data_IF_160414679676
#
_entry.id   IF_160414679676
#
_cell.length_a   1.000
_cell.length_b   1.000
_cell.length_c   1.000
_cell.angle_alpha   90.00
_cell.angle_beta   90.00
_cell.angle_gamma   90.00
#
_symmetry.space_group_name_H-M   'P 1'
#
loop_
_entity.id
_entity.type
_entity.pdbx_description
1 polymer ?
#
# COMPACT_ATOMS: atom_id res chain seq x y z
N UNK A 1 13.34 -11.43 20.04
CA UNK A 1 13.12 -9.47 19.93
C UNK A 1 13.92 -8.85 18.92
N UNK A 2 13.30 -8.57 17.73
CA UNK A 2 14.33 -7.73 17.21
C UNK A 2 14.25 -6.55 17.10
N UNK A 3 15.21 -5.88 17.28
CA UNK A 3 15.12 -4.59 17.62
C UNK A 3 14.66 -3.33 16.54
N UNK A 4 13.86 -3.16 16.81
CA UNK A 4 13.13 -2.02 15.83
C UNK A 4 13.92 -1.14 15.40
N UNK A 5 14.88 -0.38 14.38
CA UNK A 5 15.44 0.18 14.45
C UNK A 5 14.74 2.28 14.72
N UNK A 6 14.71 2.87 15.67
CA UNK A 6 13.91 3.75 15.94
C UNK A 6 14.49 5.02 14.94
N UNK A 7 13.81 5.99 14.61
CA UNK A 7 14.20 7.23 13.56
C UNK A 7 13.25 8.51 13.54
N UNK A 8 14.01 9.76 13.31
CA UNK A 8 13.07 10.87 13.44
C UNK A 8 12.95 11.88 12.44
N UNK A 9 11.39 12.32 12.21
CA UNK A 9 11.78 13.27 11.09
C UNK A 9 11.28 14.52 11.80
N UNK A 10 11.93 15.41 11.35
CA UNK A 10 11.04 16.92 11.54
C UNK A 10 10.42 17.55 10.91
N UNK A 11 9.56 17.79 11.31
CA UNK A 11 8.32 18.61 10.22
C UNK A 11 9.08 20.03 9.98
N UNK A 12 8.70 20.52 8.06
CA UNK A 12 9.60 21.48 8.05
C UNK A 12 9.00 22.61 8.49
N UNK A 13 7.32 22.61 8.86
CA UNK A 13 6.38 24.32 8.99
C UNK A 13 6.23 24.52 10.59
N UNK A 14 6.04 23.30 11.52
CA UNK A 14 5.78 23.39 13.36
C UNK A 14 6.82 22.75 13.78
N UNK A 15 8.09 22.50 12.91
CA UNK A 15 9.17 21.89 13.83
C UNK A 15 8.71 20.63 14.58
N UNK A 16 7.63 20.23 14.79
CA UNK A 16 7.42 18.84 15.55
C UNK A 16 8.02 17.80 14.93
N UNK A 17 8.58 16.81 15.76
CA UNK A 17 9.58 15.56 15.48
C UNK A 17 8.53 14.26 15.44
N UNK A 18 8.33 13.87 14.81
CA UNK A 18 7.89 12.19 14.20
C UNK A 18 8.95 11.32 14.42
N UNK A 19 7.72 10.24 15.40
CA UNK A 19 9.23 9.21 15.78
C UNK A 19 8.44 7.89 14.58
N UNK A 20 9.46 7.57 14.66
CA UNK A 20 8.99 5.98 13.19
C UNK A 20 10.04 4.86 13.51
N UNK A 21 9.71 3.95 13.26
CA UNK A 21 10.27 2.75 13.25
C UNK A 21 10.52 1.95 11.99
N UNK A 22 12.09 1.64 11.80
CA UNK A 22 12.63 1.03 10.51
C UNK A 22 12.71 -0.66 10.77
N UNK A 23 12.31 -1.64 9.68
CA UNK A 23 12.46 -3.28 10.33
C UNK A 23 13.74 -3.66 9.74
N UNK A 24 14.68 -4.41 10.61
CA UNK A 24 15.62 -4.59 9.79
C UNK A 24 15.66 -5.79 9.08
N UNK A 25 16.96 -6.28 8.10
CA UNK A 25 16.30 -6.72 7.20
C UNK A 25 15.77 -8.14 7.28
N UNK A 26 15.98 -8.58 8.74
CA UNK A 26 15.81 -9.50 9.03
C UNK A 26 13.71 -10.05 8.94
N UNK A 27 13.43 -9.24 8.91
CA UNK A 27 11.97 -9.31 8.73
C UNK A 27 11.44 -9.67 7.34
N UNK A 28 12.62 -9.42 6.59
CA UNK A 28 12.35 -9.87 5.29
C UNK A 28 11.27 -11.00 4.99
N UNK A 29 11.72 -12.28 5.47
CA UNK A 29 11.12 -13.34 6.15
C UNK A 29 9.74 -13.62 6.18
N UNK A 30 9.45 -12.35 7.05
CA UNK A 30 7.73 -12.63 7.20
C UNK A 30 6.95 -11.63 6.48
N UNK A 31 7.67 -11.06 5.41
CA UNK A 31 7.29 -10.58 4.28
C UNK A 31 6.28 -11.03 3.33
N UNK A 32 4.69 -10.64 2.87
CA UNK A 32 3.89 -11.22 2.02
C UNK A 32 3.73 -10.02 1.01
N UNK A 33 4.83 -10.88 -0.23
CA UNK A 33 4.47 -9.72 -1.53
C UNK A 33 2.89 -10.30 -2.09
N UNK A 34 2.39 -9.06 -2.70
CA UNK A 34 1.29 -9.40 -3.89
C UNK A 34 1.44 -9.28 -5.08
N UNK A 35 0.27 -9.28 -5.96
CA UNK A 35 0.46 -9.16 -7.44
C UNK A 35 0.69 -7.50 -7.69
N UNK A 36 -0.18 -7.03 -6.86
CA UNK A 36 0.09 -5.23 -7.26
C UNK A 36 1.23 -5.03 -6.95
N UNK A 37 2.21 -5.66 -6.74
CA UNK A 37 3.70 -4.75 -6.10
C UNK A 37 3.54 -4.63 -5.00
N UNK A 38 2.85 -4.84 -3.57
CA UNK A 38 1.95 -4.64 -2.64
C UNK A 38 3.12 -5.21 -1.35
N UNK A 39 3.84 -5.14 -0.79
CA UNK A 39 4.68 -5.88 0.31
C UNK A 39 4.58 -5.76 1.94
N UNK A 40 3.44 -6.43 2.50
CA UNK A 40 3.51 -6.80 3.94
C UNK A 40 4.39 -6.90 4.53
N UNK A 41 4.50 -6.64 6.01
CA UNK A 41 5.57 -7.56 7.15
C UNK A 41 4.60 -6.69 8.05
N UNK A 42 4.47 -7.57 9.36
CA UNK A 42 3.77 -7.94 10.07
C UNK A 42 2.64 -6.56 10.54
N UNK A 43 1.36 -6.28 9.49
CA UNK A 43 0.65 -5.59 8.84
C UNK A 43 1.26 -4.27 8.60
N UNK A 44 2.45 -4.18 8.44
CA UNK A 44 3.20 -3.14 8.01
C UNK A 44 3.40 -3.11 6.38
N UNK A 45 3.33 -2.03 5.97
CA UNK A 45 4.01 -1.65 4.77
C UNK A 45 4.87 -2.05 4.51
N UNK A 46 5.87 -2.62 4.16
CA UNK A 46 7.45 -3.08 3.84
C UNK A 46 8.01 -1.77 3.15
N UNK A 47 7.57 -1.44 2.15
CA UNK A 47 7.85 0.43 1.18
C UNK A 47 7.67 1.47 2.26
N UNK A 48 8.70 1.95 2.52
CA UNK A 48 8.64 2.96 3.23
C UNK A 48 7.71 4.24 2.77
N UNK A 49 7.08 4.97 3.42
CA UNK A 49 5.79 6.09 3.43
C UNK A 49 6.80 7.20 2.69
N UNK A 50 6.64 7.74 1.70
CA UNK A 50 6.88 8.89 1.18
C UNK A 50 6.62 10.12 1.63
N UNK A 51 5.46 9.83 2.04
CA UNK A 51 4.38 11.12 2.31
C UNK A 51 3.64 11.36 3.62
N UNK A 52 3.99 12.49 4.35
CA UNK A 52 3.74 12.65 5.77
C UNK A 52 2.93 13.12 5.81
N UNK A 53 1.80 13.12 6.78
CA UNK A 53 0.81 14.75 7.26
C UNK A 53 1.29 14.76 8.83
N UNK A 54 1.71 15.71 9.26
CA UNK A 54 2.14 16.48 10.66
C UNK A 54 0.87 16.10 11.12
N UNK A 55 0.75 14.99 12.32
CA UNK A 55 -0.77 15.44 13.32
C UNK A 55 -0.45 17.02 14.02
N UNK A 56 0.48 17.68 14.28
CA UNK A 56 0.37 18.80 15.06
C UNK A 56 0.11 20.14 14.31
N UNK A 57 0.23 20.58 13.13
CA UNK A 57 0.22 21.63 11.73
C UNK A 57 -0.86 20.76 10.85
N UNK A 58 -0.90 19.97 10.66
CA UNK A 58 -1.81 19.05 9.12
C UNK A 58 -0.96 19.24 8.17
N UNK A 59 0.27 19.95 7.66
CA UNK A 59 1.02 20.21 7.01
C UNK A 59 1.79 18.70 6.22
N UNK A 60 1.21 18.82 4.83
CA UNK A 60 2.12 17.61 4.01
C UNK A 60 3.03 17.33 3.23
N UNK A 61 4.23 16.98 3.56
CA UNK A 61 5.45 17.29 2.87
C UNK A 61 5.90 15.71 2.57
N UNK A 62 7.39 15.71 1.20
CA UNK A 62 8.03 14.77 0.98
C UNK A 62 8.90 14.36 1.92
N UNK A 63 9.75 13.12 2.41
CA UNK A 63 10.33 12.89 3.30
C UNK A 63 11.84 13.09 3.03
N UNK A 64 11.68 13.21 1.52
CA UNK A 64 13.07 13.92 0.79
C UNK A 64 13.13 14.68 1.42
N UNK A 65 12.41 16.12 1.14
CA UNK A 65 12.24 17.91 1.82
C UNK A 65 12.86 17.58 3.16
N UNK A 66 12.97 16.65 4.20
CA UNK A 66 13.51 16.42 5.39
C UNK A 66 14.81 16.27 5.66
N UNK A 67 15.47 17.33 6.46
CA UNK A 67 16.70 16.36 6.73
C UNK A 67 16.81 15.32 8.22
N UNK A 68 16.63 13.96 7.85
CA UNK A 68 17.08 12.90 8.68
C UNK A 68 17.71 13.42 10.00
N UNK A 69 17.15 13.43 10.63
CA UNK A 69 18.29 13.87 12.36
C UNK A 69 18.93 11.80 12.34
N UNK A 70 19.62 11.72 12.32
CA UNK A 70 20.04 10.58 12.60
C UNK A 70 20.44 10.10 13.68
N UNK A 71 19.63 9.89 14.77
CA UNK A 71 19.82 9.70 16.54
C UNK A 71 20.42 8.22 16.12
N UNK A 72 22.05 8.37 16.10
CA UNK A 72 22.66 7.11 16.75
C UNK A 72 22.62 7.18 18.01
N UNK A 73 22.77 6.22 18.28
CA UNK A 73 22.08 6.22 19.90
C UNK A 73 22.96 6.74 21.25
N UNK A 74 22.59 8.44 20.66
CA UNK A 74 22.40 9.13 22.00
C UNK A 74 21.73 9.33 23.04
N UNK A 75 20.72 8.08 24.25
CA UNK A 75 19.82 9.07 24.94
C UNK A 75 20.53 9.94 25.67
N UNK A 76 20.10 11.14 25.01
CA UNK A 76 20.50 12.91 26.29
C UNK A 76 19.69 12.60 27.21
N UNK A 77 20.26 12.74 28.23
CA UNK A 77 19.63 12.91 29.53
C UNK A 77 19.00 14.67 29.41
N UNK A 78 18.65 15.17 28.50
CA UNK A 78 18.69 16.58 28.39
C UNK A 78 17.24 16.53 27.64
N UNK A 79 15.80 16.78 28.61
CA UNK A 79 15.13 17.51 27.66
C UNK A 79 14.77 18.26 26.80
N UNK A 80 14.47 17.81 25.72
CA UNK A 80 14.99 18.89 24.59
C UNK A 80 13.33 19.33 24.82
N UNK A 81 13.62 20.54 25.45
CA UNK A 81 12.00 21.22 26.08
C UNK A 81 11.45 21.92 25.05
N UNK A 82 10.30 21.54 25.02
CA UNK A 82 9.00 21.34 23.72
C UNK A 82 9.06 21.12 22.71
N UNK A 83 9.45 19.85 22.56
CA UNK A 83 9.50 19.40 21.14
C UNK A 83 8.42 18.43 21.32
N UNK A 84 6.85 18.53 20.85
CA UNK A 84 5.83 17.39 20.95
C UNK A 84 6.74 16.23 19.90
N UNK A 85 6.72 15.18 20.42
CA UNK A 85 7.60 13.85 20.20
C UNK A 85 5.72 12.43 19.66
N UNK A 86 5.88 12.58 18.14
CA UNK A 86 4.82 12.05 17.90
C UNK A 86 5.04 10.67 17.44
N UNK A 87 3.99 9.11 17.84
CA UNK A 87 4.53 8.22 17.81
C UNK A 87 4.19 7.73 16.13
N UNK A 88 4.51 7.05 15.42
CA UNK A 88 4.72 6.45 14.54
C UNK A 88 2.72 6.12 13.97
N UNK A 89 2.04 5.47 14.96
CA UNK A 89 1.06 5.43 14.61
C UNK A 89 -0.12 6.47 14.13
N UNK A 90 0.45 7.45 14.82
CA UNK A 90 -0.32 9.05 14.63
C UNK A 90 -0.15 9.54 13.31
N UNK A 91 0.85 8.86 12.72
CA UNK A 91 1.45 9.87 11.30
C UNK A 91 1.10 8.93 9.89
N UNK A 92 1.65 7.51 10.37
CA UNK A 92 1.76 6.77 9.64
C UNK A 92 0.42 5.76 9.29
N UNK A 93 0.11 6.02 7.49
CA UNK A 93 -1.03 6.10 6.66
C UNK A 93 -1.65 7.16 7.64
N UNK A 94 -1.97 8.66 7.57
CA UNK A 94 -2.60 9.50 8.05
C UNK A 94 -3.11 9.53 9.11
N UNK A 95 -3.18 8.21 9.83
CA UNK A 95 -3.82 8.05 11.29
C UNK A 95 -4.78 7.01 10.68
N UNK A 96 -4.86 6.55 9.65
CA UNK A 96 -6.05 5.53 9.35
C UNK A 96 -5.80 3.91 9.63
N UNK A 97 -6.54 3.39 10.20
CA UNK A 97 -6.80 1.67 10.72
C UNK A 97 -7.24 1.13 9.26
N UNK A 98 -6.17 0.83 8.61
CA UNK A 98 -6.26 -0.36 7.47
C UNK A 98 -7.14 -1.62 7.65
N UNK A 99 -7.26 -1.79 8.69
CA UNK A 99 -7.74 -3.04 9.37
C UNK A 99 -9.70 -2.83 8.95
N UNK A 100 -9.76 -1.86 9.08
CA UNK A 100 -11.16 -1.66 9.57
C UNK A 100 -11.87 -0.94 7.88
N UNK A 101 -12.84 -1.36 8.07
CA UNK A 101 -13.74 -0.53 6.19
C UNK A 101 -13.23 1.03 6.48
N UNK A 102 -13.89 1.43 7.60
CA UNK A 102 -13.54 3.03 7.62
C UNK A 102 -12.36 3.64 7.08
N UNK A 103 -11.10 2.76 7.47
CA UNK A 103 -9.93 3.56 7.47
C UNK A 103 -9.23 3.45 6.01
N UNK A 104 -9.95 1.98 5.55
CA UNK A 104 -9.70 1.93 4.04
C UNK A 104 -10.38 2.60 3.29
N UNK A 105 -11.38 3.12 3.07
CA UNK A 105 -12.00 4.48 2.81
C UNK A 105 -10.92 6.08 2.96
N UNK A 106 -11.33 6.12 4.18
CA UNK A 106 -10.39 7.18 4.97
C UNK A 106 -8.87 6.84 3.33
N UNK A 107 -8.25 6.07 3.51
CA UNK A 107 -6.83 5.74 2.67
C UNK A 107 -7.20 6.49 1.64
N UNK A 108 -8.29 5.90 0.75
CA UNK A 108 -8.63 5.81 -0.65
C UNK A 108 -8.86 7.76 -0.55
N UNK A 109 -9.69 8.11 0.19
CA UNK A 109 -9.83 9.88 -0.07
C UNK A 109 -9.06 10.29 0.38
N UNK A 110 -7.83 10.31 0.94
CA UNK A 110 -6.89 11.16 1.56
C UNK A 110 -6.05 10.91 -0.27
N UNK A 111 -5.43 10.02 -0.64
CA UNK A 111 -4.71 9.77 -1.93
C UNK A 111 -5.10 10.51 -2.90
N UNK A 112 -6.51 10.23 -3.16
CA UNK A 112 -7.79 11.28 -3.76
C UNK A 112 -7.04 12.48 -4.15
N UNK A 113 -7.50 13.27 -2.57
CA UNK A 113 -7.01 14.13 -2.20
C UNK A 113 -5.79 14.85 -2.60
N UNK A 114 -4.30 14.00 -2.45
CA UNK A 114 -3.34 14.34 -2.25
C UNK A 114 -3.48 14.36 -3.85
N UNK A 115 -3.78 13.88 -4.43
CA UNK A 115 -3.39 13.99 -6.08
C UNK A 115 -4.03 15.28 -6.72
N UNK A 116 -5.09 15.74 -6.00
CA UNK A 116 -4.99 16.81 -6.69
C UNK A 116 -4.67 18.34 -5.52
N UNK A 117 -4.11 18.02 -4.46
CA UNK A 117 -3.44 19.22 -3.75
C UNK A 117 -2.14 19.68 -3.79
N UNK A 118 -1.40 18.05 -4.21
CA UNK A 118 0.34 18.35 -3.99
C UNK A 118 0.65 19.01 -5.44
N UNK A 119 -0.56 19.42 -6.41
CA UNK A 119 0.16 19.73 -8.14
C UNK A 119 1.07 20.92 -7.83
N UNK A 120 2.21 21.31 -8.62
CA UNK A 120 2.57 20.57 -9.56
C UNK A 120 3.20 18.90 -9.03
N UNK A 121 2.92 17.80 -9.60
CA UNK A 121 4.01 16.56 -9.52
C UNK A 121 4.54 16.34 -10.25
N UNK A 122 5.69 15.58 -9.88
CA UNK A 122 6.41 15.24 -10.69
C UNK A 122 6.08 13.76 -11.47
N UNK A 123 6.67 12.59 -12.45
CA UNK A 123 6.58 11.28 -13.24
C UNK A 123 6.37 10.27 -11.57
N UNK A 124 7.56 10.64 -10.77
CA UNK A 124 8.15 9.63 -10.30
C UNK A 124 6.75 9.59 -8.38
N UNK A 125 6.35 10.86 -8.62
CA UNK A 125 5.59 11.50 -7.04
C UNK A 125 4.37 11.61 -7.87
N UNK A 126 3.70 11.26 -8.95
CA UNK A 126 2.53 10.96 -9.47
C UNK A 126 2.75 9.15 -9.85
N UNK A 127 3.48 8.42 -9.76
CA UNK A 127 3.28 6.98 -9.84
C UNK A 127 3.28 6.67 -8.53
N UNK A 128 4.20 7.07 -7.69
CA UNK A 128 3.89 6.59 -6.04
C UNK A 128 2.78 7.13 -5.27
N UNK A 129 1.65 8.39 -5.60
CA UNK A 129 0.54 8.68 -5.41
C UNK A 129 -0.05 7.83 -5.87
N UNK A 130 -0.51 7.37 -6.88
CA UNK A 130 -1.28 6.16 -7.95
C UNK A 130 -1.15 4.75 -7.75
N UNK A 131 0.20 4.47 -6.84
CA UNK A 131 0.66 2.97 -6.86
C UNK A 131 -0.18 2.61 -5.62
N UNK A 132 -0.11 4.14 -4.33
CA UNK A 132 -0.74 3.62 -3.34
C UNK A 132 -2.25 3.40 -2.48
N UNK A 133 -2.46 4.60 -3.93
CA UNK A 133 -3.92 4.75 -4.08
C UNK A 133 -4.87 3.33 -4.67
N UNK A 134 -3.84 2.87 -5.40
CA UNK A 134 -4.08 1.56 -5.89
C UNK A 134 -4.59 0.00 -5.29
N UNK A 135 -3.22 0.81 -4.11
CA UNK A 135 -3.32 -0.20 -2.84
C UNK A 135 -4.17 -0.49 -2.37
N UNK A 136 -4.80 0.69 -2.22
CA UNK A 136 -5.85 1.60 -0.88
C UNK A 136 -7.51 0.73 -1.55
N UNK A 137 -7.78 0.59 -2.93
CA UNK A 137 -8.56 -0.21 -3.58
C UNK A 137 -8.35 -1.23 -3.27
N UNK A 138 -7.38 -2.04 -3.93
CA UNK A 138 -7.08 -3.23 -3.56
C UNK A 138 -7.54 -4.09 -2.30
N UNK A 139 -7.22 -3.81 -1.39
CA UNK A 139 -7.45 -3.28 0.03
C UNK A 139 -8.97 -3.59 0.58
N UNK A 140 -9.46 -3.14 -0.41
CA UNK A 140 -10.99 -3.29 0.17
C UNK A 140 -11.55 -4.70 -0.53
N UNK A 141 -10.70 -5.22 -1.72
CA UNK A 141 -10.92 -6.96 -1.96
C UNK A 141 -9.72 -7.45 -1.82
N UNK A 142 -8.59 -7.27 -0.82
CA UNK A 142 -7.78 -8.27 -0.70
C UNK A 142 -8.08 -8.60 0.57
N UNK A 143 -7.92 -10.34 0.10
CA UNK A 143 -8.45 -11.44 1.49
C UNK A 143 -7.19 -12.13 1.99
N UNK A 144 -7.11 -11.44 3.36
CA UNK A 144 -5.62 -11.48 4.48
C UNK A 144 -6.22 -12.53 4.75
N UNK A 145 -7.01 -12.68 5.64
CA UNK A 145 -8.04 -13.84 6.22
C UNK A 145 -8.70 -14.54 5.69
N UNK A 146 -9.01 -15.61 5.11
CA UNK A 146 -9.85 -16.36 4.44
C UNK A 146 -10.62 -17.54 5.47
N UNK A 147 -11.37 -16.70 6.75
CA UNK A 147 -11.96 -17.60 7.11
C UNK A 147 -13.51 -18.51 6.25
N UNK A 148 -13.70 -19.39 5.92
CA UNK A 148 -14.45 -20.11 5.11
C UNK A 148 -15.79 -20.18 5.94
N UNK A 149 -16.43 -21.04 5.50
CA UNK A 149 -17.87 -21.08 6.51
C UNK A 149 -17.99 -22.89 7.13
N UNK A 150 -16.70 -23.70 6.33
CA UNK A 150 -16.41 -24.30 6.73
C UNK A 150 -15.36 -24.75 8.05
N UNK A 151 -14.89 -23.13 8.40
CA UNK A 151 -14.02 -23.19 9.35
C UNK A 151 -14.73 -22.75 10.59
N UNK A 152 -15.85 -22.57 10.45
CA UNK A 152 -17.08 -22.46 11.55
C UNK A 152 -17.77 -24.14 11.72
N UNK A 153 -17.74 -24.76 10.62
CA UNK A 153 -18.10 -25.84 10.70
C UNK A 153 -17.51 -26.58 11.96
N UNK A 154 -15.76 -26.89 11.45
CA UNK A 154 -15.34 -27.66 12.27
C UNK A 154 -14.58 -26.88 13.41
N UNK A 155 -15.34 -26.11 13.75
CA UNK A 155 -15.26 -25.25 15.34
C UNK A 155 -14.02 -24.38 15.40
N UNK A 156 -13.76 -24.08 14.10
CA UNK A 156 -11.88 -23.28 14.44
C UNK A 156 -12.08 -21.90 14.69
N UNK A 157 -13.92 -21.10 14.66
CA UNK A 157 -14.34 -20.13 14.86
C UNK A 157 -15.81 -19.95 15.28
N UNK A 158 -16.13 -18.79 16.31
CA UNK A 158 -17.36 -18.65 16.53
C UNK A 158 -18.26 -18.44 15.61
N UNK A 159 -19.53 -18.70 15.09
CA UNK A 159 -20.48 -17.95 14.39
C UNK A 159 -20.42 -16.44 14.15
N UNK A 160 -20.59 -16.01 15.54
CA UNK A 160 -20.57 -14.40 15.46
C UNK A 160 -18.90 -14.12 14.78
N UNK A 161 -18.01 -14.65 15.09
CA UNK A 161 -17.07 -13.97 14.49
C UNK A 161 -17.12 -14.41 12.72
N UNK A 162 -17.16 -15.42 12.53
CA UNK A 162 -17.78 -15.94 10.77
C UNK A 162 -19.04 -14.73 10.30
N UNK A 163 -19.84 -14.00 11.02
CA UNK A 163 -21.05 -13.41 10.41
C UNK A 163 -20.33 -11.99 10.26
N UNK A 164 -19.70 -11.86 11.62
CA UNK A 164 -19.15 -10.45 11.14
C UNK A 164 -18.03 -10.10 10.31
N UNK A 165 -16.78 -11.29 10.32
CA UNK A 165 -15.90 -10.94 9.02
C UNK A 165 -16.86 -11.30 7.67
N UNK A 166 -17.91 -12.16 7.41
CA UNK A 166 -18.61 -11.55 6.24
C UNK A 166 -19.77 -10.86 5.78
N UNK A 167 -19.75 -9.91 7.16
CA UNK A 167 -20.66 -8.68 7.07
C UNK A 167 -19.78 -7.75 6.15
N UNK A 168 -18.43 -7.29 7.43
CA UNK A 168 -17.18 -6.54 6.74
C UNK A 168 -17.26 -6.74 5.32
N UNK A 169 -16.81 -8.09 4.53
CA UNK A 169 -16.29 -8.30 3.17
C UNK A 169 -17.57 -7.82 2.44
N UNK A 170 -18.96 -8.24 2.72
CA UNK A 170 -19.99 -7.48 2.26
C UNK A 170 -19.89 -5.87 2.25
N UNK A 171 -19.54 -5.24 3.27
CA UNK A 171 -19.37 -4.00 3.00
C UNK A 171 -18.53 -3.76 2.47
N UNK A 172 -16.98 -3.74 2.37
CA UNK A 172 -15.54 -3.34 1.73
C UNK A 172 -16.09 -3.67 -0.09
N UNK A 173 -16.65 -5.33 -0.45
CA UNK A 173 -16.90 -5.34 -1.77
C UNK A 173 -18.17 -4.16 -2.04
N UNK A 174 -18.94 -4.02 -2.07
CA UNK A 174 -19.59 -2.76 -1.88
C UNK A 174 -19.20 -1.55 -2.09
N UNK A 175 -18.47 -1.04 -1.41
CA UNK A 175 -17.35 -0.17 -1.84
C UNK A 175 -16.23 0.20 -2.89
N UNK A 176 -15.73 -1.12 -3.42
CA UNK A 176 -15.09 -1.03 -4.22
C UNK A 176 -15.65 -1.44 -5.40
N UNK A 177 -17.06 -1.27 -5.43
CA UNK A 177 -18.00 -1.44 -6.39
C UNK A 177 -18.57 -0.29 -6.71
N UNK A 178 -18.42 0.92 -5.79
CA UNK A 178 -18.66 2.40 -5.08
C UNK A 178 -17.93 2.84 -6.20
N UNK A 179 -16.66 2.62 -5.98
CA UNK A 179 -14.93 3.23 -6.23
C UNK A 179 -14.71 2.87 -7.71
N UNK A 180 -15.39 1.71 -8.24
CA UNK A 180 -14.39 0.91 -9.82
C UNK A 180 -14.51 1.82 -10.55
N UNK A 181 -15.36 3.17 -11.10
CA UNK A 181 -14.54 4.32 -11.80
C UNK A 181 -13.52 4.70 -11.83
N UNK A 182 -12.89 4.93 -10.66
CA UNK A 182 -12.18 5.84 -10.19
C UNK A 182 -10.84 4.55 -10.21
N UNK A 183 -11.33 3.33 -9.81
CA UNK A 183 -9.84 2.75 -9.61
C UNK A 183 -9.62 1.92 -10.82
N UNK A 184 -10.55 2.03 -11.97
CA UNK A 184 -10.06 1.99 -13.64
C UNK A 184 -9.11 3.02 -13.84
N UNK A 185 -9.81 4.43 -13.78
CA UNK A 185 -9.26 5.10 -14.17
C UNK A 185 -7.91 5.68 -13.54
N UNK A 186 -7.42 5.43 -12.40
CA UNK A 186 -6.53 5.42 -11.47
C UNK A 186 -5.31 4.40 -12.47
N UNK A 187 -6.12 3.22 -12.67
CA UNK A 187 -5.32 2.24 -13.36
C UNK A 187 -4.88 2.51 -14.74
N UNK A 188 -5.75 3.24 -15.60
CA UNK A 188 -5.01 3.70 -16.75
C UNK A 188 -4.60 4.99 -16.34
N UNK A 189 -4.34 5.86 -15.67
CA UNK A 189 -3.39 6.98 -15.62
C UNK A 189 -2.16 6.36 -15.39
N UNK A 190 -1.97 4.94 -14.53
CA UNK A 190 -0.48 4.69 -14.36
C UNK A 190 0.12 4.11 -15.54
N UNK A 191 -0.84 3.46 -16.34
CA UNK A 191 -0.08 2.75 -18.09
C UNK A 191 0.00 4.20 -18.78
N UNK A 192 -0.52 4.98 -18.87
CA UNK A 192 -0.38 6.16 -19.63
C UNK A 192 1.10 7.00 -19.18
N UNK A 193 1.60 7.00 -17.51
CA UNK A 193 2.59 7.45 -17.10
C UNK A 193 3.53 6.66 -17.43
N UNK A 194 3.70 5.26 -17.57
CA UNK A 194 4.45 4.19 -17.55
C UNK A 194 4.91 4.37 -18.79
N UNK A 195 4.11 4.04 -20.12
CA UNK A 195 4.21 4.45 -21.08
C UNK A 195 5.54 5.50 -21.89
N UNK A 196 4.59 6.91 -21.23
CA UNK A 196 5.63 8.20 -21.75
C UNK A 196 6.46 8.09 -21.28
N UNK A 197 7.47 7.28 -20.52
CA UNK A 197 8.49 7.18 -19.94
C UNK A 197 9.42 6.33 -20.71
N UNK A 198 10.21 8.16 -22.09
CA UNK A 198 11.12 7.14 -22.41
C UNK A 198 12.15 6.66 -22.28
N UNK A 199 12.40 6.52 -20.70
CA UNK A 199 14.22 6.09 -21.05
C UNK A 199 14.09 5.33 -19.99
N UNK A 200 13.08 3.89 -19.71
CA UNK A 200 13.20 3.01 -18.70
C UNK A 200 12.71 1.87 -19.40
N UNK A 201 13.45 0.43 -19.00
CA UNK A 201 13.04 -0.43 -19.17
C UNK A 201 11.99 -1.10 -18.70
N UNK A 202 10.51 -0.49 -18.67
CA UNK A 202 9.01 -0.54 -18.71
C UNK A 202 9.08 -1.77 -17.76
N UNK A 203 8.99 -2.11 -16.85
CA UNK A 203 8.45 -3.47 -16.01
C UNK A 203 7.06 -3.76 -16.38
N UNK A 204 7.26 -4.72 -17.58
CA UNK A 204 6.47 -5.39 -18.61
C UNK A 204 5.84 -6.63 -17.74
N UNK A 205 6.13 -7.22 -17.06
CA UNK A 205 5.55 -7.78 -16.02
C UNK A 205 4.09 -7.00 -15.30
N UNK A 206 4.95 -5.81 -14.41
CA UNK A 206 3.80 -5.04 -13.59
C UNK A 206 2.93 -4.29 -14.39
N UNK A 207 3.42 -3.83 -15.82
CA UNK A 207 2.76 -3.51 -16.84
C UNK A 207 1.18 -4.30 -17.39
N UNK A 208 1.40 -5.35 -17.71
CA UNK A 208 0.91 -7.06 -17.29
C UNK A 208 -0.39 -7.25 -16.22
N UNK A 209 0.45 -6.90 -15.04
CA UNK A 209 -0.36 -7.13 -14.10
C UNK A 209 -1.67 -5.88 -14.24
N UNK A 210 -1.23 -4.74 -14.47
CA UNK A 210 -2.22 -3.55 -14.77
C UNK A 210 -3.50 -4.11 -15.52
N UNK A 211 -3.25 -4.29 -16.66
CA UNK A 211 -3.57 -4.82 -18.18
C UNK A 211 -4.89 -5.99 -17.39
N UNK A 212 -4.38 -6.99 -16.53
CA UNK A 212 -5.62 -7.99 -16.09
C UNK A 212 -6.27 -6.89 -14.87
N UNK A 213 -5.53 -6.12 -13.77
CA UNK A 213 -6.36 -5.59 -12.71
C UNK A 213 -7.31 -5.20 -13.33
N UNK A 214 -7.71 -4.27 -14.21
CA UNK A 214 -8.35 -3.59 -15.21
C UNK A 214 -9.19 -4.14 -16.10
N UNK A 215 -9.16 -5.71 -16.11
CA UNK A 215 -9.91 -6.67 -16.76
C UNK A 215 -9.64 -6.51 -18.28
N UNK A 216 -8.43 -5.74 -18.75
CA UNK A 216 -8.20 -6.34 -19.84
C UNK A 216 -6.87 -7.57 -20.00
N UNK A 217 -7.79 -8.87 -19.83
CA UNK A 217 -7.19 -10.13 -19.70
C UNK A 217 -6.73 -10.35 -20.96
N UNK A 218 -6.68 -10.08 -22.36
CA UNK A 218 -6.10 -10.62 -23.40
C UNK A 218 -5.16 -9.41 -23.60
N UNK A 219 -4.74 -8.29 -23.19
CA UNK A 219 -3.80 -7.54 -23.32
C UNK A 219 -3.15 -7.87 -22.25
N UNK A 220 -3.07 -8.52 -21.18
CA UNK A 220 -2.17 -9.03 -20.26
C UNK A 220 -1.63 -10.04 -20.64
N UNK A 221 -2.14 -10.91 -21.45
CA UNK A 221 -1.61 -12.37 -22.11
C UNK A 221 -0.30 -12.20 -22.88
N UNK A 222 -0.99 -10.76 -23.75
CA UNK A 222 -0.04 -10.97 -25.13
C UNK A 222 1.08 -10.16 -24.65
N UNK A 223 1.57 -9.44 -23.69
CA UNK A 223 2.84 -8.76 -23.05
C UNK A 223 3.13 -9.81 -22.53
N UNK A 224 2.10 -10.85 -21.20
CA UNK A 224 3.51 -11.82 -20.89
C UNK A 224 3.89 -12.78 -21.65
N UNK A 225 3.23 -12.77 -23.30
CA UNK A 225 3.97 -14.16 -23.96
C UNK A 225 5.44 -13.54 -24.45
N UNK A 226 5.12 -12.05 -24.81
CA UNK A 226 6.80 -11.17 -25.09
C UNK A 226 7.50 -11.31 -24.28
N UNK A 227 7.44 -12.17 -23.13
CA UNK A 227 8.55 -12.53 -22.07
C UNK A 227 9.17 -13.54 -22.22
N UNK A 228 10.88 -13.13 -22.84
CA UNK A 228 12.31 -14.29 -22.82
C UNK A 228 11.78 -15.23 -22.14
N UNK A 229 11.52 -14.65 -20.25
CA UNK A 229 11.73 -15.71 -19.68
C UNK A 229 10.46 -16.16 -18.60
N UNK A 230 10.03 -16.80 -18.25
CA UNK A 230 8.70 -17.50 -17.37
C UNK A 230 9.03 -17.57 -15.92
N UNK A 231 9.12 -16.32 -14.98
CA UNK A 231 9.14 -16.83 -13.41
C UNK A 231 7.92 -17.35 -12.73
N UNK A 232 8.26 -17.54 -11.84
CA UNK A 232 7.04 -18.25 -11.43
C UNK A 232 6.07 -17.15 -11.08
N UNK A 233 6.41 -15.94 -10.65
CA UNK A 233 5.63 -15.38 -10.72
C UNK A 233 4.24 -14.29 -12.18
N UNK A 234 5.05 -14.45 -12.78
CA UNK A 234 4.95 -14.36 -13.99
C UNK A 234 3.79 -15.78 -14.59
N UNK A 235 4.10 -16.88 -14.41
CA UNK A 235 3.36 -17.80 -14.53
C UNK A 235 2.02 -17.96 -13.65
N UNK A 236 1.63 -16.91 -12.38
CA UNK A 236 0.98 -16.57 -11.80
C UNK A 236 0.03 -15.87 -12.31
N UNK A 237 0.57 -14.86 -12.50
CA UNK A 237 0.09 -13.50 -13.38
C UNK A 237 -1.02 -14.44 -14.62
N UNK A 238 -0.21 -15.08 -15.67
CA UNK A 238 -0.58 -15.61 -16.77
C UNK A 238 -1.82 -16.30 -16.70
N UNK A 239 -1.85 -17.50 -15.64
CA UNK A 239 -2.86 -18.65 -14.99
C UNK A 239 -3.79 -17.47 -14.58
N UNK A 240 -3.65 -16.42 -13.91
CA UNK A 240 -5.11 -15.59 -13.41
C UNK A 240 -5.70 -14.86 -14.72
N UNK A 241 -4.78 -14.23 -15.75
CA UNK A 241 -5.53 -13.77 -16.61
C UNK A 241 -6.01 -14.41 -17.56
N UNK A 242 -5.43 -16.00 -18.06
CA UNK A 242 -6.34 -16.90 -18.24
C UNK A 242 -8.00 -17.34 -17.75
N UNK A 243 -7.94 -17.30 -16.60
CA UNK A 243 -8.90 -17.55 -15.88
C UNK A 243 -9.83 -16.49 -15.73
N UNK A 244 -9.91 -14.94 -16.36
CA UNK A 244 -10.42 -13.83 -16.37
C UNK A 244 -10.72 -13.23 -14.59
N UNK A 245 -9.48 -13.28 -14.08
CA UNK A 245 -9.84 -13.49 -12.63
C UNK A 245 -8.67 -11.43 -12.40
N UNK A 246 -9.81 -10.83 -11.95
CA UNK A 246 -8.79 -9.56 -12.03
C UNK A 246 -8.43 -9.29 -10.14
N UNK A 247 -8.95 -10.44 -9.48
CA UNK A 247 -8.60 -9.89 -7.58
C UNK A 247 -7.09 -10.10 -7.64
N UNK A 248 -6.49 -9.58 -6.67
CA UNK A 248 -5.36 -9.41 -6.48
C UNK A 248 -4.98 -10.68 -5.70
N UNK A 249 -3.79 -11.01 -5.51
CA UNK A 249 -3.46 -12.58 -4.75
C UNK A 249 -1.92 -12.36 -3.87
N UNK A 250 -1.48 -13.56 -3.36
CA UNK A 250 -0.23 -13.66 -2.66
C UNK A 250 0.16 -14.43 -3.92
N UNK A 251 1.77 -13.63 -3.69
CA UNK A 251 2.37 -14.46 -4.54
C UNK A 251 3.71 -15.27 -3.45
N UNK A 252 4.16 -14.58 -2.87
CA UNK A 252 5.04 -14.73 -2.18
C UNK A 252 4.87 -14.65 -0.45
N UNK A 253 5.51 -15.13 0.30
CA UNK A 253 5.52 -15.04 1.38
C UNK A 253 4.65 -16.02 2.45
#
# INVERSE_FOLDING_TARGET
MNSLQKFYIKCPVCDAILSGKIHESLGINCTELYSDGKMICDELLSEPQLIVQCPSCSHIFWKDETTSVAVSGHITNERANKVAIYPYSSWYLFGANPNRSQGKIALIQHFTQLLTYLRPLNSKQEIYLRKSLLWAYNDLIRRNYSFTFLDFLKGKISYGTWRHERNHRLIESFYFLKYTQSYKSNIKRIIDILRSAQDKEVDKVYLAELYRLKGNFDKAVEILNELKRSTHYVTMIRSKALKRNSTVFKVAG
#
